data_IF_198823234476
#
_entry.id   IF_198823234476
#
_cell.length_a   1.000
_cell.length_b   1.000
_cell.length_c   1.000
_cell.angle_alpha   90.00
_cell.angle_beta   90.00
_cell.angle_gamma   90.00
#
_symmetry.space_group_name_H-M   'P 1'
#
loop_
_entity.id
_entity.type
_entity.pdbx_description
1 polymer ?
#
# COMPACT_ATOMS: atom_id res chain seq x y z
N UNK A 1 -21.83 -6.06 15.72
CA UNK A 1 -20.97 -5.19 15.69
C UNK A 1 -20.96 -4.55 14.45
N UNK A 2 -20.77 -3.71 13.68
CA UNK A 2 -20.97 -3.62 12.09
C UNK A 2 -19.20 -3.74 11.30
N UNK A 3 -19.29 -4.50 10.62
CA UNK A 3 -18.08 -4.56 9.87
C UNK A 3 -17.30 -3.03 9.44
N UNK A 4 -18.67 -2.47 9.03
CA UNK A 4 -18.12 -1.30 8.27
C UNK A 4 -17.54 0.14 9.19
N UNK A 5 -17.84 -0.34 10.48
CA UNK A 5 -16.84 0.36 11.31
C UNK A 5 -15.57 -0.60 11.59
N UNK A 6 -15.00 -1.29 11.34
CA UNK A 6 -14.02 -1.75 11.52
C UNK A 6 -12.88 -0.98 11.21
N UNK A 7 -11.56 -0.55 12.00
CA UNK A 7 -10.36 -0.21 11.04
C UNK A 7 -9.23 -1.06 11.29
N UNK A 8 -8.05 -1.06 10.65
CA UNK A 8 -7.14 -1.85 10.81
C UNK A 8 -6.16 -0.71 11.51
N UNK A 9 -4.97 -1.58 12.05
CA UNK A 9 -4.32 -0.51 12.98
C UNK A 9 -3.34 0.03 12.14
N UNK A 10 -3.10 0.33 10.69
CA UNK A 10 -2.19 1.24 10.24
C UNK A 10 -3.45 2.50 9.28
N UNK A 11 -4.63 2.53 9.92
CA UNK A 11 -5.64 3.90 9.35
C UNK A 11 -5.07 4.80 10.17
N UNK A 12 -4.99 6.18 9.54
CA UNK A 12 -4.41 7.34 10.10
C UNK A 12 -3.02 7.72 10.65
N UNK A 13 -2.62 6.74 9.65
CA UNK A 13 -1.05 6.63 9.50
C UNK A 13 -0.26 6.29 8.76
N UNK A 14 1.00 7.02 8.17
CA UNK A 14 1.75 6.91 7.31
C UNK A 14 2.97 6.45 7.49
N UNK A 15 3.39 5.61 6.21
CA UNK A 15 4.28 4.87 5.64
C UNK A 15 5.26 4.95 5.00
N UNK A 16 6.33 5.32 4.95
CA UNK A 16 7.27 4.75 3.98
C UNK A 16 8.13 3.21 3.27
N UNK A 17 7.30 2.87 2.13
CA UNK A 17 7.59 1.77 1.07
C UNK A 17 9.21 2.08 0.65
N UNK A 18 9.91 1.43 0.51
CA UNK A 18 11.27 1.23 -0.15
C UNK A 18 11.92 0.05 -0.90
N UNK A 19 11.79 0.12 -2.47
CA UNK A 19 11.95 -1.00 -3.12
C UNK A 19 13.34 -0.67 -4.18
N UNK A 20 13.57 -1.07 -4.58
CA UNK A 20 15.03 -0.98 -5.64
C UNK A 20 14.35 -0.41 -6.74
N UNK A 21 14.89 0.64 -6.75
CA UNK A 21 14.42 2.14 -7.30
C UNK A 21 12.85 2.35 -7.49
N UNK A 22 12.16 2.37 -6.31
CA UNK A 22 10.99 3.02 -6.45
C UNK A 22 10.54 3.36 -5.01
N UNK A 23 10.63 4.68 -4.50
CA UNK A 23 10.22 4.73 -3.06
C UNK A 23 8.59 5.88 -2.83
N UNK A 24 7.70 4.97 -1.77
CA UNK A 24 6.73 5.85 -1.90
C UNK A 24 6.69 5.87 -0.55
N UNK A 25 5.62 7.41 -0.33
CA UNK A 25 4.30 7.20 0.73
C UNK A 25 3.32 6.81 0.98
N UNK A 26 2.92 6.16 1.95
CA UNK A 26 1.58 5.77 1.39
C UNK A 26 0.96 6.32 2.86
N UNK A 27 -0.23 6.78 2.49
CA UNK A 27 -0.67 8.08 3.66
C UNK A 27 -2.14 7.23 3.87
N UNK A 28 -2.54 6.20 5.31
CA UNK A 28 -3.93 5.86 4.81
C UNK A 28 -4.58 6.86 5.74
N UNK A 29 -5.94 6.91 5.58
CA UNK A 29 -6.91 8.08 6.38
C UNK A 29 -7.50 7.37 7.20
N UNK A 30 -7.63 7.90 8.29
CA UNK A 30 -8.16 7.31 9.67
C UNK A 30 -9.92 6.78 9.62
N UNK A 31 -10.70 6.89 8.24
CA UNK A 31 -11.34 5.87 7.98
C UNK A 31 -11.60 4.47 7.51
N UNK A 32 -10.58 3.77 7.89
CA UNK A 32 -9.60 2.79 7.16
C UNK A 32 -9.95 2.41 5.84
N UNK A 33 -10.56 3.23 4.47
CA UNK A 33 -10.66 2.93 3.88
C UNK A 33 -10.28 3.55 2.74
N UNK A 34 -9.62 4.32 2.84
CA UNK A 34 -8.37 5.37 1.71
C UNK A 34 -7.32 5.71 2.10
N UNK A 35 -6.41 5.63 1.12
CA UNK A 35 -5.18 5.75 1.07
C UNK A 35 -4.58 6.79 0.03
N UNK A 36 -3.81 7.98 0.54
CA UNK A 36 -2.94 8.61 -0.16
C UNK A 36 -1.68 8.34 -0.39
N UNK A 37 -0.94 8.06 -2.33
CA UNK A 37 0.71 7.65 -2.13
C UNK A 37 0.98 9.09 -3.25
N UNK A 38 2.13 8.82 -2.83
CA UNK A 38 3.00 10.35 -3.17
C UNK A 38 4.65 9.27 -3.96
N UNK A 39 4.65 9.06 -4.82
CA UNK A 39 6.00 8.66 -5.28
C UNK A 39 7.05 9.56 -5.16
N UNK A 40 8.31 9.47 -4.16
CA UNK A 40 9.66 10.40 -4.01
C UNK A 40 10.23 9.97 -4.56
N UNK A 41 10.65 8.40 -5.03
CA UNK A 41 11.70 8.47 -5.64
C UNK A 41 11.49 7.02 -6.73
N UNK A 42 12.83 7.43 -7.67
CA UNK A 42 12.48 6.49 -9.11
C UNK A 42 11.87 7.19 -10.20
N UNK A 43 11.51 6.29 -11.39
CA UNK A 43 11.36 7.08 -12.20
C UNK A 43 9.72 7.75 -12.32
N UNK A 44 8.79 7.58 -11.56
CA UNK A 44 7.70 8.12 -11.50
C UNK A 44 7.87 9.31 -10.27
N UNK A 45 9.11 9.58 -9.27
CA UNK A 45 8.78 11.04 -8.85
C UNK A 45 8.15 11.34 -8.55
N UNK A 46 6.92 12.33 -8.02
CA UNK A 46 6.01 13.53 -8.22
C UNK A 46 4.78 12.94 -8.55
N UNK A 47 4.36 11.61 -8.87
CA UNK A 47 3.55 11.14 -8.97
C UNK A 47 2.63 10.68 -7.51
N UNK A 48 1.32 11.47 -7.32
CA UNK A 48 0.65 10.90 -6.65
C UNK A 48 -0.52 10.58 -7.24
N UNK A 49 -1.21 9.96 -6.11
CA UNK A 49 -2.90 9.43 -5.95
C UNK A 49 -3.68 8.84 -5.04
N UNK A 50 -4.70 9.11 -4.96
CA UNK A 50 -5.88 8.62 -4.07
C UNK A 50 -6.63 7.11 -4.33
N UNK A 51 -6.81 6.57 -3.37
CA UNK A 51 -7.13 5.10 -3.84
C UNK A 51 -8.17 4.54 -2.92
N UNK A 52 -8.93 3.89 -2.94
CA UNK A 52 -9.96 2.94 -2.07
C UNK A 52 -9.46 1.71 -1.90
N UNK A 53 -8.77 1.06 -0.76
CA UNK A 53 -8.16 -0.25 -0.31
C UNK A 53 -9.02 -1.20 0.20
N UNK A 54 -8.83 -2.51 0.32
CA UNK A 54 -9.18 -3.55 0.77
C UNK A 54 -8.09 -3.64 2.09
N UNK A 55 -8.57 -4.48 2.70
CA UNK A 55 -7.99 -5.23 3.58
C UNK A 55 -8.04 -6.19 4.36
N UNK A 56 -6.75 -7.45 4.95
CA UNK A 56 -7.57 -8.60 5.58
C UNK A 56 -6.07 -9.26 6.14
N UNK A 57 -5.85 -8.99 7.18
CA UNK A 57 -4.94 -9.69 8.38
C UNK A 57 -4.83 -11.11 7.80
N UNK A 58 -3.68 -11.61 7.39
CA UNK A 58 -3.29 -12.78 6.78
C UNK A 58 -2.02 -13.57 7.98
N UNK A 59 -1.67 -12.95 8.83
CA UNK A 59 -0.57 -13.32 9.77
C UNK A 59 -0.39 -12.54 10.68
N UNK A 60 0.56 -12.34 12.39
CA UNK A 60 0.42 -11.25 13.04
C UNK A 60 0.96 -10.20 12.66
N UNK A 61 0.33 -8.81 12.96
CA UNK A 61 1.21 -7.85 12.27
C UNK A 61 1.19 -7.82 10.32
N UNK A 62 0.81 -8.92 10.22
CA UNK A 62 0.57 -8.61 8.28
C UNK A 62 -0.24 -8.93 8.06
N UNK A 63 -0.71 -8.23 6.82
CA UNK A 63 -1.25 -7.59 6.39
C UNK A 63 -1.78 -7.42 4.35
N UNK A 64 -2.97 -8.37 4.07
CA UNK A 64 -2.55 -7.81 2.67
C UNK A 64 -3.51 -5.98 2.25
N UNK A 65 -2.94 -5.68 1.28
CA UNK A 65 -3.76 -4.53 1.30
C UNK A 65 -3.46 -4.61 -0.48
N UNK A 66 -5.27 -3.81 -0.64
CA UNK A 66 -5.20 -4.17 -2.20
C UNK A 66 -6.17 -2.75 -2.56
N UNK A 67 -5.89 -2.39 -3.89
CA UNK A 67 -6.42 -1.46 -4.66
C UNK A 67 -6.37 -1.41 -6.35
N UNK A 68 -7.38 -1.05 -6.48
CA UNK A 68 -7.51 -0.99 -7.94
C UNK A 68 -7.78 0.88 -8.38
N UNK A 69 -5.79 1.51 -9.52
CA UNK A 69 -6.08 2.23 -9.67
C UNK A 69 -7.17 3.29 -10.80
N UNK A 70 -6.89 3.87 -11.01
CA UNK A 70 -7.71 5.20 -12.07
C UNK A 70 -8.10 4.56 -13.24
N UNK A 71 -6.17 4.43 -13.87
CA UNK A 71 -6.19 3.41 -14.95
C UNK A 71 -6.17 2.16 -15.33
N UNK A 72 -7.04 1.78 -14.11
CA UNK A 72 -7.49 -0.11 -13.98
C UNK A 72 -6.07 -0.84 -13.26
N UNK A 73 -4.97 -0.65 -13.25
CA UNK A 73 -3.53 -1.15 -12.22
C UNK A 73 -4.41 -1.82 -11.17
N UNK A 74 -3.58 -2.82 -10.78
CA UNK A 74 -4.13 -3.26 -9.37
C UNK A 74 -2.34 -3.45 -8.76
N UNK A 75 -3.16 -3.26 -7.93
CA UNK A 75 -1.98 -3.35 -6.70
C UNK A 75 -2.15 -4.51 -5.57
N UNK A 76 -1.25 -5.18 -4.89
CA UNK A 76 -1.75 -6.00 -3.78
C UNK A 76 -0.60 -5.70 -2.69
N UNK A 77 -0.22 -5.48 -1.77
CA UNK A 77 1.34 -5.24 -0.77
C UNK A 77 0.47 -6.47 0.26
N UNK A 78 1.64 -7.21 0.60
CA UNK A 78 1.73 -7.70 1.93
C UNK A 78 2.71 -7.36 2.64
N UNK A 79 1.97 -6.35 3.85
CA UNK A 79 3.12 -6.22 4.21
C UNK A 79 2.64 -6.33 5.78
N UNK A 80 4.35 -6.75 5.98
CA UNK A 80 4.45 -7.07 7.98
C UNK A 80 5.31 -5.71 8.44
N UNK A 81 4.30 -4.99 9.20
CA UNK A 81 4.53 -4.02 9.97
C UNK A 81 5.48 -4.32 11.50
N UNK A 82 5.28 -5.39 11.63
CA UNK A 82 6.17 -5.80 12.50
C UNK A 82 8.13 -6.02 12.40
N UNK A 83 7.98 -6.89 11.16
CA UNK A 83 9.43 -6.82 10.71
C UNK A 83 10.02 -5.80 9.90
N UNK A 84 8.63 -4.91 9.40
CA UNK A 84 9.22 -3.67 8.40
C UNK A 84 9.70 -4.11 6.93
N UNK A 85 8.72 -5.01 6.52
CA UNK A 85 9.22 -5.50 5.03
C UNK A 85 7.51 -5.47 4.18
N UNK A 86 7.64 -5.00 3.01
CA UNK A 86 6.68 -5.25 2.14
C UNK A 86 6.91 -5.70 0.83
N UNK A 87 5.73 -6.77 0.43
CA UNK A 87 5.94 -7.34 -0.93
C UNK A 87 4.83 -6.56 -1.64
N UNK A 88 4.64 -6.20 -2.90
CA UNK A 88 4.12 -5.59 -3.86
C UNK A 88 3.79 -6.77 -5.19
N UNK A 89 2.30 -6.79 -5.30
CA UNK A 89 2.37 -7.51 -6.90
C UNK A 89 1.64 -6.41 -7.76
N UNK A 90 1.86 -5.72 -8.84
CA UNK A 90 1.71 -4.86 -9.60
C UNK A 90 1.21 -5.24 -11.01
N UNK A 91 0.10 -4.93 -11.12
CA UNK A 91 -0.30 -5.29 -12.52
C UNK A 91 -0.76 -3.89 -13.26
N UNK A 92 0.01 -3.88 -14.18
CA UNK A 92 0.01 -2.30 -15.08
C UNK A 92 -1.40 -2.19 -15.43
N UNK A 93 -1.66 -1.28 -15.82
CA UNK A 93 -2.42 -0.81 -17.07
C UNK A 93 -2.64 -1.98 -18.74
N UNK A 94 -1.07 -1.70 -18.64
CA UNK A 94 -0.71 -2.19 -19.81
C UNK A 94 -1.03 -4.15 -19.58
N UNK A 95 -1.46 -4.52 -18.34
CA UNK A 95 -1.07 -6.13 -18.13
C UNK A 95 0.13 -6.45 -17.84
N UNK A 96 1.28 -5.68 -17.44
CA UNK A 96 2.63 -6.19 -17.04
C UNK A 96 2.56 -6.38 -15.23
N UNK A 97 2.93 -7.36 -15.38
CA UNK A 97 3.02 -7.89 -14.14
C UNK A 97 4.52 -7.61 -13.40
N UNK A 98 4.52 -7.02 -12.22
CA UNK A 98 5.66 -6.64 -11.59
C UNK A 98 5.66 -7.19 -10.17
N UNK A 99 6.82 -7.93 -9.70
CA UNK A 99 6.84 -8.23 -8.03
C UNK A 99 8.28 -7.13 -7.19
N UNK A 100 7.38 -6.50 -6.75
CA UNK A 100 8.43 -5.66 -5.42
C UNK A 100 8.30 -6.41 -4.26
N UNK A 101 10.08 -6.30 -3.72
CA UNK A 101 10.02 -6.24 -2.06
C UNK A 101 11.08 -5.53 -1.93
N UNK A 102 10.57 -5.02 -0.58
CA UNK A 102 11.15 -3.92 0.46
C UNK A 102 10.95 -4.04 0.90
N UNK A 103 11.10 -2.28 2.03
CA UNK A 103 11.20 -2.03 3.83
C UNK A 103 10.22 -1.18 3.61
N UNK A 104 9.37 -1.08 4.69
CA UNK A 104 8.37 -0.48 5.35
C UNK A 104 8.57 0.33 6.51
N UNK A 105 8.56 1.38 6.73
CA UNK A 105 8.51 1.81 8.29
C UNK A 105 7.19 3.13 8.36
N UNK A 106 7.56 3.46 9.60
CA UNK A 106 6.64 4.73 9.79
C UNK A 106 7.09 5.85 9.62
N UNK A 107 6.66 6.95 9.32
CA UNK A 107 6.98 8.03 9.13
C UNK A 107 6.22 9.22 10.27
#
# INVERSE_FOLDING_TARGET
>A
MNASTRRPPFAGKTFEVRYDGLTALNAYDEDGRHMRYAITDGPYAGATGEVEYTWQPVAADTYAIAWQEADRATVVHIDDFAAGTSRTFFTAASLDFHRLDGSLRAV
#
